data_IF_540136396974
#
_entry.id   IF_540136396974
#
_cell.length_a   1.000
_cell.length_b   1.000
_cell.length_c   1.000
_cell.angle_alpha   90.00
_cell.angle_beta   90.00
_cell.angle_gamma   90.00
#
_symmetry.space_group_name_H-M   'P 1'
#
loop_
_entity.id
_entity.type
_entity.pdbx_description
1 polymer ?
#
# COMPACT_ATOMS: atom_id res chain seq x y z
N UNK A 1 -88.78 17.78 34.78
CA UNK A 1 -87.28 18.57 35.12
C UNK A 1 -86.63 18.47 33.91
N UNK A 2 -85.92 19.32 33.61
CA UNK A 2 -84.78 19.42 32.39
C UNK A 2 -83.56 19.66 32.81
N UNK A 3 -82.66 18.87 32.51
CA UNK A 3 -81.37 19.23 33.16
C UNK A 3 -80.44 19.92 32.35
N UNK A 4 -79.42 20.70 32.51
CA UNK A 4 -78.55 21.57 31.73
C UNK A 4 -77.82 20.64 31.04
N UNK A 5 -77.35 20.85 29.70
CA UNK A 5 -76.19 19.85 29.62
C UNK A 5 -75.22 20.61 29.60
N UNK A 6 -73.70 19.97 30.11
CA UNK A 6 -72.32 21.20 30.23
C UNK A 6 -71.92 21.48 29.21
N UNK A 7 -71.30 23.07 29.50
CA UNK A 7 -70.85 23.66 28.64
C UNK A 7 -69.22 23.17 28.05
N UNK A 8 -69.31 22.79 26.77
CA UNK A 8 -68.48 22.87 25.87
C UNK A 8 -67.17 23.38 25.70
N UNK A 9 -66.32 22.66 26.23
CA UNK A 9 -64.29 23.02 25.94
C UNK A 9 -64.15 24.50 25.42
N UNK A 10 -63.50 25.25 26.20
CA UNK A 10 -63.30 27.23 25.93
C UNK A 10 -62.39 27.09 24.46
N UNK A 11 -63.51 26.92 23.35
CA UNK A 11 -62.39 27.65 21.83
C UNK A 11 -61.45 28.62 21.82
N UNK A 12 -61.36 29.37 22.77
CA UNK A 12 -59.93 30.24 23.11
C UNK A 12 -58.75 29.37 23.66
N UNK A 13 -59.20 28.76 25.05
CA UNK A 13 -58.29 27.83 25.15
C UNK A 13 -57.13 26.95 24.28
N UNK A 14 -58.29 26.44 23.61
CA UNK A 14 -57.61 25.41 22.34
C UNK A 14 -56.66 26.49 21.49
N UNK A 15 -57.29 27.24 20.91
CA UNK A 15 -55.86 28.34 20.19
C UNK A 15 -54.96 28.31 20.60
N UNK A 16 -54.74 29.15 21.88
CA UNK A 16 -53.43 29.46 22.77
C UNK A 16 -52.65 28.49 22.87
N UNK A 17 -53.08 27.05 23.32
CA UNK A 17 -52.22 25.86 23.31
C UNK A 17 -51.48 25.50 21.77
N UNK A 18 -52.62 25.57 20.45
CA UNK A 18 -51.92 24.97 19.23
C UNK A 18 -50.19 26.24 18.96
N UNK A 19 -51.14 27.22 19.34
CA UNK A 19 -49.84 28.60 19.15
C UNK A 19 -48.97 28.46 19.68
N UNK A 20 -48.85 28.14 21.04
CA UNK A 20 -47.83 27.50 22.17
C UNK A 20 -46.60 26.66 21.52
N UNK A 21 -47.77 25.84 21.20
CA UNK A 21 -46.91 24.48 20.93
C UNK A 21 -46.17 24.63 19.72
N UNK A 22 -46.67 25.24 18.16
CA UNK A 22 -46.06 25.82 17.26
C UNK A 22 -45.03 26.63 17.11
N UNK A 23 -45.56 27.71 18.28
CA UNK A 23 -43.95 28.07 18.11
C UNK A 23 -42.72 27.49 18.81
N UNK A 24 -42.94 26.70 19.51
CA UNK A 24 -41.85 25.89 20.54
C UNK A 24 -41.47 25.09 19.11
N UNK A 25 -42.17 24.35 18.49
CA UNK A 25 -41.65 23.48 17.38
C UNK A 25 -40.57 24.34 16.30
N UNK A 26 -41.12 25.70 15.98
CA UNK A 26 -40.23 26.12 14.92
C UNK A 26 -39.18 26.69 16.11
N UNK A 27 -38.72 26.97 17.16
CA UNK A 27 -38.02 27.51 17.67
C UNK A 27 -36.73 26.42 17.87
N UNK A 28 -37.57 25.37 17.67
CA UNK A 28 -36.38 23.76 17.86
C UNK A 28 -36.07 23.47 16.73
N UNK A 29 -36.92 24.05 15.76
CA UNK A 29 -36.34 23.79 14.17
C UNK A 29 -35.14 24.29 14.04
N UNK A 30 -35.69 25.59 14.67
CA UNK A 30 -34.04 27.05 14.58
C UNK A 30 -32.89 26.25 14.85
N UNK A 31 -32.79 25.92 16.07
CA UNK A 31 -31.47 26.00 17.22
C UNK A 31 -31.48 24.68 16.68
N UNK A 32 -31.69 23.52 16.46
CA UNK A 32 -31.69 22.32 15.79
C UNK A 32 -30.35 22.60 14.37
N UNK A 33 -31.16 23.40 13.66
CA UNK A 33 -30.91 23.98 12.09
C UNK A 33 -29.47 24.86 12.41
N UNK A 34 -29.37 25.76 13.49
CA UNK A 34 -28.20 26.56 13.68
C UNK A 34 -27.14 25.65 14.16
N UNK A 35 -27.33 24.57 15.12
CA UNK A 35 -26.18 23.66 16.10
C UNK A 35 -26.12 22.51 14.20
N UNK A 36 -26.40 22.51 13.56
CA UNK A 36 -26.36 21.61 12.08
C UNK A 36 -25.00 22.34 11.74
N UNK A 37 -25.95 23.63 11.22
CA UNK A 37 -24.80 24.96 10.49
C UNK A 37 -23.57 25.12 11.12
N UNK A 38 -23.31 25.56 12.46
CA UNK A 38 -22.16 25.28 13.18
C UNK A 38 -21.57 24.33 13.13
N UNK A 39 -22.04 23.63 13.10
CA UNK A 39 -21.02 21.66 12.94
C UNK A 39 -20.52 21.80 11.55
N UNK A 40 -21.33 22.02 10.75
CA UNK A 40 -20.92 21.65 8.90
C UNK A 40 -19.98 23.33 9.07
N UNK A 41 -20.08 24.17 9.83
CA UNK A 41 -18.71 25.25 9.21
C UNK A 41 -17.93 25.27 10.28
N UNK A 42 -17.68 24.62 11.37
CA UNK A 42 -16.75 24.11 12.66
C UNK A 42 -16.01 23.36 11.56
N UNK A 43 -16.64 22.34 10.93
CA UNK A 43 -15.71 21.16 10.39
C UNK A 43 -15.38 21.59 8.96
N UNK A 44 -15.99 22.61 8.51
CA UNK A 44 -15.13 23.75 6.99
C UNK A 44 -13.98 24.26 7.48
N UNK A 45 -14.32 24.92 8.75
CA UNK A 45 -12.76 25.61 8.95
C UNK A 45 -11.58 24.70 9.72
N UNK A 46 -12.07 23.44 9.99
CA UNK A 46 -10.99 22.53 10.88
C UNK A 46 -10.75 21.13 9.66
N UNK A 47 -11.57 21.58 8.71
CA UNK A 47 -10.53 20.69 7.30
C UNK A 47 -8.92 21.31 7.76
N UNK A 48 -7.93 20.12 7.93
CA UNK A 48 -6.55 20.58 8.10
C UNK A 48 -6.70 21.17 6.38
N UNK A 49 -5.91 22.23 6.01
CA UNK A 49 -5.10 22.73 5.20
C UNK A 49 -4.44 21.55 4.57
N UNK A 50 -4.50 21.31 3.33
CA UNK A 50 -3.45 20.04 3.00
C UNK A 50 -2.26 20.85 2.74
N UNK A 51 -1.42 20.78 3.20
CA UNK A 51 0.30 21.30 2.92
C UNK A 51 0.68 20.88 1.74
N UNK A 52 1.34 21.88 1.08
CA UNK A 52 1.29 21.74 -0.33
C UNK A 52 1.83 19.88 -0.78
N UNK A 53 0.92 19.15 -1.02
CA UNK A 53 1.25 18.43 -1.83
C UNK A 53 1.61 18.43 -3.16
N UNK A 54 3.15 18.06 -3.10
CA UNK A 54 4.23 18.24 -4.30
C UNK A 54 3.66 16.66 -5.21
N UNK A 55 2.24 16.74 -6.06
CA UNK A 55 2.44 16.01 -6.58
C UNK A 55 3.56 15.46 -7.97
N UNK A 56 4.16 14.51 -7.45
CA UNK A 56 5.55 14.60 -8.15
C UNK A 56 5.08 13.94 -9.58
N UNK A 57 5.63 14.08 -10.70
CA UNK A 57 5.30 14.20 -12.21
C UNK A 57 6.71 13.55 -12.47
N UNK A 58 6.81 12.45 -13.18
CA UNK A 58 8.05 11.44 -13.20
C UNK A 58 8.98 12.45 -13.95
N UNK A 59 10.57 12.50 -13.63
CA UNK A 59 11.43 13.55 -14.19
C UNK A 59 11.60 13.32 -15.37
N UNK A 60 11.38 14.61 -16.35
CA UNK A 60 11.96 14.45 -17.74
C UNK A 60 13.31 13.99 -17.96
N UNK A 61 13.14 12.79 -18.76
CA UNK A 61 15.03 12.07 -18.81
C UNK A 61 15.17 10.79 -18.04
N UNK A 62 14.19 10.50 -17.11
CA UNK A 62 14.25 9.36 -16.37
C UNK A 62 14.02 8.18 -17.45
N UNK A 63 15.20 7.20 -17.30
CA UNK A 63 15.58 5.79 -18.19
C UNK A 63 15.10 4.91 -17.13
N UNK A 64 14.21 3.95 -17.89
CA UNK A 64 13.34 2.53 -17.05
C UNK A 64 14.96 1.87 -16.55
N UNK A 65 14.84 1.06 -15.97
CA UNK A 65 16.18 0.43 -14.90
C UNK A 65 17.17 1.23 -14.49
N UNK A 66 16.96 2.63 -14.22
CA UNK A 66 17.52 3.24 -13.12
C UNK A 66 17.07 3.89 -12.06
N UNK A 67 18.10 4.16 -10.92
CA UNK A 67 17.39 4.89 -9.90
C UNK A 67 17.47 6.43 -10.27
N UNK A 68 16.46 7.09 -10.05
CA UNK A 68 16.49 8.76 -10.16
C UNK A 68 17.31 8.91 -9.11
N UNK A 69 18.20 10.60 -10.11
CA UNK A 69 18.97 11.19 -8.89
C UNK A 69 18.61 11.61 -7.37
N UNK A 70 19.35 11.59 -6.92
CA UNK A 70 18.99 12.32 -5.73
C UNK A 70 19.40 11.31 -4.25
N UNK A 71 19.48 12.07 -2.81
CA UNK A 71 19.23 11.67 -1.68
C UNK A 71 17.97 10.61 -1.38
N UNK A 72 17.87 9.59 -1.03
CA UNK A 72 17.08 9.11 -0.16
C UNK A 72 15.67 9.61 0.37
N UNK A 73 14.76 10.00 -0.11
CA UNK A 73 13.57 10.69 0.57
C UNK A 73 12.23 10.03 0.83
N UNK A 74 11.54 10.70 1.19
CA UNK A 74 10.25 9.87 1.75
C UNK A 74 9.60 9.61 0.68
N UNK A 75 8.46 8.51 0.60
CA UNK A 75 7.79 7.89 -0.49
C UNK A 75 6.71 9.20 -1.41
N UNK A 76 7.33 9.14 -3.09
CA UNK A 76 6.89 10.36 -3.64
C UNK A 76 5.03 9.53 -3.46
N UNK A 77 4.27 10.84 -3.76
CA UNK A 77 2.86 10.96 -4.48
C UNK A 77 2.58 10.88 -5.61
N UNK A 78 2.84 10.30 -6.65
CA UNK A 78 2.44 10.08 -8.07
C UNK A 78 0.91 10.05 -8.53
N UNK A 79 0.93 11.65 -9.44
CA UNK A 79 -0.39 11.71 -10.30
C UNK A 79 -0.90 10.36 -11.57
N UNK A 80 0.41 9.94 -11.97
CA UNK A 80 0.17 8.65 -12.35
C UNK A 80 1.23 7.54 -12.18
N UNK A 81 0.78 6.39 -12.22
CA UNK A 81 1.93 5.72 -11.73
C UNK A 81 2.24 4.31 -13.12
N UNK A 82 2.83 3.83 -13.75
CA UNK A 82 3.09 2.92 -14.77
C UNK A 82 1.60 1.21 -14.45
N UNK A 83 1.20 1.53 -15.67
CA UNK A 83 0.64 0.33 -15.82
C UNK A 83 1.47 -0.89 -15.58
N UNK A 84 0.99 -1.26 -14.74
CA UNK A 84 1.68 -3.38 -14.63
C UNK A 84 1.84 -3.78 -16.24
N UNK A 85 3.07 -4.21 -16.75
CA UNK A 85 2.96 -5.03 -18.08
C UNK A 85 3.05 -6.36 -17.33
N UNK A 86 2.73 -7.14 -18.01
CA UNK A 86 2.57 -8.46 -17.50
C UNK A 86 2.37 -9.60 -18.51
N UNK A 87 3.17 -10.96 -18.65
CA UNK A 87 2.89 -12.07 -19.91
C UNK A 87 2.96 -13.17 -18.90
N UNK A 88 2.63 -14.29 -19.93
CA UNK A 88 2.41 -15.71 -19.56
C UNK A 88 3.83 -16.62 -19.39
N UNK A 89 4.04 -16.74 -17.95
CA UNK A 89 5.36 -17.44 -17.84
C UNK A 89 5.47 -19.33 -17.88
N UNK A 90 6.39 -19.96 -18.67
CA UNK A 90 6.13 -21.44 -18.80
C UNK A 90 4.33 -22.06 -19.12
N UNK A 91 3.61 -20.68 -19.51
CA UNK A 91 2.18 -22.01 -19.47
C UNK A 91 1.34 -21.33 -18.52
N UNK A 92 1.77 -20.59 -17.70
CA UNK A 92 1.19 -20.03 -16.72
C UNK A 92 0.44 -18.51 -16.74
N UNK A 93 -0.60 -18.29 -16.91
CA UNK A 93 -0.71 -16.79 -17.05
C UNK A 93 -0.63 -15.82 -16.32
N UNK A 94 -0.31 -14.29 -16.30
CA UNK A 94 -0.18 -13.34 -15.15
C UNK A 94 -0.89 -13.25 -14.01
N UNK A 95 -2.21 -13.70 -14.33
CA UNK A 95 -3.26 -13.31 -12.92
C UNK A 95 -3.40 -15.03 -12.37
N UNK A 96 -2.33 -16.01 -12.76
CA UNK A 96 -1.95 -17.15 -12.08
C UNK A 96 -3.44 -18.05 -12.29
N UNK A 97 -3.47 -19.45 -11.68
CA UNK A 97 -4.75 -20.20 -11.60
C UNK A 97 -5.49 -20.10 -10.05
N UNK A 98 -5.71 -19.19 -9.67
CA UNK A 98 -6.24 -18.82 -8.15
C UNK A 98 -5.55 -17.55 -7.37
N UNK A 99 -6.29 -18.03 -6.13
CA UNK A 99 -5.85 -16.24 -5.37
C UNK A 99 -7.18 -15.01 -5.56
N UNK A 100 -6.28 -14.11 -5.59
CA UNK A 100 -6.79 -12.82 -5.70
C UNK A 100 -6.25 -12.88 -7.21
N UNK A 101 -6.71 -12.84 -8.45
CA UNK A 101 -6.11 -12.00 -9.72
C UNK A 101 -5.70 -10.86 -10.12
N UNK A 102 -6.11 -9.73 -9.40
CA UNK A 102 -5.24 -8.49 -9.51
C UNK A 102 -4.47 -8.53 -8.76
N UNK A 103 -3.64 -8.97 -7.87
CA UNK A 103 -2.44 -9.11 -6.73
C UNK A 103 -1.12 -9.97 -7.66
N UNK A 104 -1.72 -11.09 -8.27
CA UNK A 104 -1.01 -11.77 -8.73
C UNK A 104 -0.66 -11.01 -10.24
N UNK A 105 -1.12 -10.40 -11.10
CA UNK A 105 -0.47 -9.47 -11.86
C UNK A 105 0.14 -8.43 -11.42
N UNK A 106 0.02 -7.95 -10.78
CA UNK A 106 1.17 -7.01 -9.58
C UNK A 106 2.26 -7.69 -9.49
N UNK A 107 2.11 -8.90 -8.75
CA UNK A 107 3.39 -9.91 -8.51
C UNK A 107 3.99 -10.49 -9.70
N UNK A 108 3.79 -10.59 -10.50
CA UNK A 108 4.06 -11.00 -12.06
C UNK A 108 4.48 -9.77 -12.83
N UNK A 109 4.44 -8.73 -12.44
CA UNK A 109 4.95 -7.48 -13.87
C UNK A 109 6.28 -7.67 -14.06
N UNK A 110 6.96 -7.31 -15.26
CA UNK A 110 8.02 -7.76 -15.95
C UNK A 110 8.68 -6.29 -16.69
N UNK A 111 7.78 -4.93 -16.43
CA UNK A 111 8.41 -3.83 -16.70
C UNK A 111 9.13 -3.07 -15.73
N UNK A 112 10.22 -2.32 -16.55
CA UNK A 112 11.09 -1.39 -15.72
C UNK A 112 10.59 -0.20 -15.54
N UNK A 113 10.85 0.45 -13.86
CA UNK A 113 9.96 1.48 -13.46
C UNK A 113 12.00 2.94 -13.86
N UNK A 114 11.46 4.02 -13.60
CA UNK A 114 12.21 4.59 -12.92
C UNK A 114 12.36 5.01 -11.86
N UNK A 115 13.33 4.48 -10.94
CA UNK A 115 13.27 4.04 -9.45
C UNK A 115 13.53 5.18 -8.56
N UNK A 116 12.80 5.92 -7.62
CA UNK A 116 12.72 6.88 -6.69
C UNK A 116 13.50 6.67 -5.60
N UNK A 117 14.61 6.76 -5.18
CA UNK A 117 15.42 6.88 -4.01
C UNK A 117 14.58 6.63 -2.73
N UNK A 118 14.45 5.78 -1.95
CA UNK A 118 13.59 6.50 -0.98
C UNK A 118 14.11 5.72 0.82
N UNK A 119 13.70 6.47 1.58
CA UNK A 119 14.46 6.04 2.78
C UNK A 119 13.50 4.64 3.37
N UNK A 120 14.36 4.16 3.92
CA UNK A 120 14.37 2.43 4.47
C UNK A 120 12.20 2.92 5.69
N UNK A 121 13.05 4.04 6.39
CA UNK A 121 11.86 4.20 7.42
C UNK A 121 10.91 4.40 6.28
N UNK A 122 10.83 5.80 5.69
CA UNK A 122 9.51 6.10 5.09
C UNK A 122 8.60 5.14 4.28
N UNK A 123 9.12 3.94 3.75
CA UNK A 123 8.81 3.17 3.26
C UNK A 123 7.70 1.83 4.23
N UNK A 124 8.59 1.59 5.41
CA UNK A 124 8.42 0.26 6.30
C UNK A 124 6.69 1.26 7.10
N UNK A 125 6.94 2.12 7.33
CA UNK A 125 6.19 3.37 8.19
C UNK A 125 4.50 3.29 7.63
N UNK A 126 4.32 2.95 6.70
CA UNK A 126 3.04 3.50 5.67
C UNK A 126 2.21 2.35 6.29
N UNK A 127 1.13 3.11 6.70
CA UNK A 127 0.03 2.31 7.20
C UNK A 127 -1.22 2.10 5.61
N UNK A 128 -1.86 0.89 6.10
CA UNK A 128 -3.00 0.42 5.55
C UNK A 128 -4.06 -0.01 6.46
N UNK A 129 -5.50 0.32 5.50
CA UNK A 129 -6.79 -0.12 6.30
C UNK A 129 -6.61 -1.23 6.80
N UNK A 130 -7.10 -1.30 8.10
CA UNK A 130 -6.97 -2.87 8.98
C UNK A 130 -8.25 -3.52 7.91
N UNK A 131 -8.94 -2.99 7.57
CA UNK A 131 -10.33 -3.66 6.82
C UNK A 131 -10.05 -4.47 5.58
N UNK A 132 -8.86 -4.66 4.65
CA UNK A 132 -8.43 -5.44 3.37
C UNK A 132 -7.34 -5.93 3.91
N UNK A 133 -7.11 -6.45 5.27
CA UNK A 133 -6.51 -7.67 5.66
C UNK A 133 -7.30 -8.68 5.39
N UNK A 134 -6.36 -9.63 4.64
CA UNK A 134 -6.77 -11.45 4.15
C UNK A 134 -8.23 -11.32 3.28
N UNK A 135 -8.00 -10.10 2.19
CA UNK A 135 -9.32 -10.18 1.23
C UNK A 135 -8.40 -9.71 -0.09
N UNK A 136 -8.86 -10.60 -0.87
CA UNK A 136 -9.20 -9.90 -2.20
C UNK A 136 -9.18 -8.52 -2.53
N UNK A 137 -8.89 -7.81 -3.68
CA UNK A 137 -8.68 -6.73 -4.10
C UNK A 137 -10.50 -6.41 -4.63
N UNK A 138 -11.03 -7.38 -5.29
CA UNK A 138 -12.21 -7.34 -5.88
C UNK A 138 -13.16 -6.97 -4.63
N UNK A 139 -12.67 -7.32 -3.12
CA UNK A 139 -13.51 -6.44 -1.84
C UNK A 139 -13.79 -5.91 -1.43
N UNK A 140 -12.37 -5.39 -1.65
CA UNK A 140 -12.20 -3.66 -0.85
C UNK A 140 -13.22 -2.92 -1.26
N UNK A 141 -13.20 -1.97 0.15
CA UNK A 141 -14.34 -0.17 -0.39
C UNK A 141 -13.34 0.30 -1.29
N UNK A 142 -13.94 1.03 -2.19
CA UNK A 142 -13.41 2.13 -2.57
C UNK A 142 -12.85 3.31 -1.90
N UNK A 143 -12.77 3.66 -0.24
CA UNK A 143 -12.04 4.27 0.18
C UNK A 143 -10.91 3.58 0.59
N UNK A 144 -10.84 2.27 1.11
CA UNK A 144 -9.57 1.62 1.51
C UNK A 144 -8.66 1.05 -0.05
N UNK A 145 -9.29 0.98 -1.21
CA UNK A 145 -8.63 0.92 -2.71
C UNK A 145 -8.20 1.91 -2.94
N UNK A 146 -8.79 3.40 -2.50
CA UNK A 146 -8.24 4.73 -2.89
C UNK A 146 -7.12 5.05 -2.01
N UNK A 147 -6.98 5.12 -1.10
CA UNK A 147 -5.78 4.73 0.37
C UNK A 147 -4.74 3.77 -0.25
N UNK A 148 -5.16 2.82 -0.49
CA UNK A 148 -4.09 2.11 -1.29
C UNK A 148 -3.02 2.84 -2.49
N UNK A 149 -4.00 2.92 -3.39
CA UNK A 149 -3.47 3.42 -4.56
C UNK A 149 -2.38 4.81 -4.17
N UNK A 150 -3.00 5.31 -3.25
CA UNK A 150 -1.59 6.41 -3.35
C UNK A 150 -0.51 6.06 -3.50
N UNK A 151 0.31 4.96 -2.87
CA UNK A 151 1.45 4.15 -3.04
C UNK A 151 1.86 3.12 -3.84
N UNK A 152 0.79 2.02 -4.11
CA UNK A 152 1.01 1.01 -5.16
C UNK A 152 1.31 1.59 -6.31
N UNK A 153 1.93 0.90 -6.52
CA UNK A 153 2.38 0.87 -8.11
C UNK A 153 3.96 2.04 -8.31
N UNK A 154 4.12 2.54 -7.22
CA UNK A 154 5.24 3.64 -7.23
C UNK A 154 6.75 2.68 -7.35
N UNK A 155 7.58 2.70 -8.54
CA UNK A 155 8.81 2.65 -8.83
C UNK A 155 9.95 3.11 -7.87
N UNK A 156 10.36 2.42 -6.82
CA UNK A 156 11.15 2.65 -5.79
C UNK A 156 12.61 2.06 -5.68
N UNK A 157 13.66 2.45 -5.18
CA UNK A 157 14.88 1.96 -4.42
C UNK A 157 14.89 2.09 -3.27
N UNK A 158 15.29 1.22 -2.50
CA UNK A 158 15.51 1.30 -1.24
C UNK A 158 16.80 1.04 -0.82
N UNK A 159 17.69 1.55 -0.22
CA UNK A 159 18.83 0.83 0.68
C UNK A 159 18.88 0.16 1.71
N UNK A 160 19.46 -1.26 2.15
CA UNK A 160 20.02 -1.32 3.49
C UNK A 160 20.30 -2.74 3.35
N UNK A 161 20.14 -3.80 4.40
CA UNK A 161 21.20 -5.17 4.39
C UNK A 161 20.10 -6.24 4.24
N UNK A 162 20.69 -7.66 3.62
CA UNK A 162 19.83 -8.70 3.26
C UNK A 162 20.03 -9.56 5.17
N UNK A 163 18.73 -9.78 5.61
CA UNK A 163 18.69 -10.47 6.59
C UNK A 163 18.49 -12.26 6.08
N UNK A 164 17.91 -12.13 4.85
CA UNK A 164 18.48 -14.28 4.54
C UNK A 164 17.74 -13.60 3.32
N UNK A 165 17.32 -14.98 2.31
CA UNK A 165 16.78 -15.05 1.51
C UNK A 165 16.36 -16.84 1.78
N UNK A 166 15.01 -17.05 1.43
CA UNK A 166 14.33 -18.59 1.39
C UNK A 166 13.77 -18.30 -0.24
N UNK A 167 13.54 -19.63 -0.57
CA UNK A 167 12.72 -20.21 -1.69
C UNK A 167 11.30 -20.72 -0.79
N UNK A 168 10.04 -20.02 -1.50
CA UNK A 168 8.63 -20.10 -0.92
C UNK A 168 7.96 -21.04 -1.82
N UNK A 169 7.07 -21.61 -0.96
CA UNK A 169 5.81 -22.66 -1.29
C UNK A 169 5.69 -22.53 -2.65
N UNK A 170 4.60 -23.21 -3.31
CA UNK A 170 3.69 -23.22 -4.41
C UNK A 170 2.72 -22.02 -4.01
N UNK A 171 2.84 -21.45 -5.44
CA UNK A 171 1.71 -19.83 -4.79
C UNK A 171 0.89 -19.64 -6.08
N UNK A 172 -0.31 -19.21 -6.43
CA UNK A 172 -1.20 -19.40 -7.34
C UNK A 172 -0.70 -17.73 -8.04
N UNK A 173 0.42 -17.14 -7.81
CA UNK A 173 0.49 -16.29 -9.64
C UNK A 173 1.39 -17.28 -10.05
N UNK A 174 2.40 -18.02 -9.62
CA UNK A 174 3.16 -19.30 -10.33
C UNK A 174 2.55 -20.49 -10.80
N UNK A 175 0.90 -20.46 -10.42
CA UNK A 175 0.07 -21.73 -10.83
C UNK A 175 0.32 -22.56 -9.95
N UNK A 176 0.94 -22.63 -8.70
CA UNK A 176 1.55 -23.85 -7.78
C UNK A 176 2.42 -24.51 -8.42
N UNK A 177 3.33 -24.02 -9.22
CA UNK A 177 4.42 -24.85 -10.25
C UNK A 177 5.36 -25.81 -9.26
N UNK A 178 5.70 -26.39 -8.92
CA UNK A 178 6.30 -27.69 -7.95
C UNK A 178 8.15 -27.25 -8.03
N UNK A 179 8.55 -27.06 -8.95
CA UNK A 179 9.46 -26.95 -9.89
C UNK A 179 10.59 -25.24 -9.47
N UNK A 180 11.51 -25.70 -9.24
CA UNK A 180 12.17 -24.38 -8.26
C UNK A 180 12.06 -23.08 -9.12
N UNK A 181 12.10 -23.31 -10.68
CA UNK A 181 11.94 -22.31 -11.36
C UNK A 181 10.73 -21.67 -11.17
N UNK A 182 9.61 -21.92 -10.91
CA UNK A 182 8.59 -21.53 -10.27
C UNK A 182 8.16 -20.77 -8.84
N UNK A 183 9.41 -20.93 -7.98
CA UNK A 183 9.12 -20.57 -6.76
C UNK A 183 9.62 -18.95 -6.90
N UNK A 184 8.71 -18.53 -6.38
CA UNK A 184 9.11 -16.67 -5.51
C UNK A 184 10.54 -16.96 -4.18
N UNK A 185 11.52 -16.20 -4.57
CA UNK A 185 12.43 -15.77 -3.23
C UNK A 185 11.51 -14.85 -2.39
N UNK A 186 11.36 -15.33 -1.40
CA UNK A 186 10.93 -13.90 -0.38
C UNK A 186 12.61 -13.80 0.62
N UNK A 187 12.71 -12.78 0.13
CA UNK A 187 13.96 -12.00 0.61
C UNK A 187 13.70 -10.76 1.82
N UNK A 188 14.63 -10.92 3.03
CA UNK A 188 14.12 -9.74 3.97
C UNK A 188 15.50 -9.06 4.08
N UNK A 189 15.08 -7.76 3.84
CA UNK A 189 15.61 -6.20 3.68
C UNK A 189 15.47 -5.32 4.77
N UNK A 190 16.37 -5.54 5.75
CA UNK A 190 16.47 -4.88 6.94
C UNK A 190 17.24 -3.34 7.16
N UNK A 191 17.21 -2.39 7.80
CA UNK A 191 18.03 -1.12 7.80
C UNK A 191 19.50 -1.07 8.41
N UNK A 192 19.76 -2.27 9.18
CA UNK A 192 21.26 -2.20 9.71
C UNK A 192 21.53 -3.61 9.56
N UNK A 193 22.55 -3.74 9.05
CA UNK A 193 22.98 -4.95 9.35
C UNK A 193 23.17 -5.70 10.27
N UNK A 194 22.18 -7.31 10.55
CA UNK A 194 22.03 -7.65 11.18
C UNK A 194 21.28 -7.57 12.59
N UNK A 195 20.28 -6.34 11.72
CA UNK A 195 18.78 -5.81 12.60
C UNK A 195 18.07 -7.70 12.33
N UNK A 196 17.01 -7.61 13.52
CA UNK A 196 16.12 -8.39 13.37
C UNK A 196 14.96 -8.40 11.89
N UNK A 197 14.56 -9.59 11.48
CA UNK A 197 13.54 -9.90 10.40
C UNK A 197 12.32 -8.79 10.79
N UNK A 198 11.67 -9.20 12.11
CA UNK A 198 10.44 -8.24 12.71
C UNK A 198 10.75 -6.86 12.06
N UNK A 199 11.42 -6.26 11.31
CA UNK A 199 11.61 -4.89 11.20
C UNK A 199 12.06 -4.50 9.49
N UNK A 200 12.19 -5.86 8.84
CA UNK A 200 12.18 -6.04 7.43
C UNK A 200 10.95 -5.29 6.40
N UNK A 201 11.16 -4.80 5.66
CA UNK A 201 10.95 -5.01 4.17
C UNK A 201 11.15 -6.25 3.70
N UNK A 202 9.85 -7.03 3.37
CA UNK A 202 9.99 -8.06 2.29
C UNK A 202 10.16 -7.81 0.91
N UNK A 203 11.09 -8.09 0.03
CA UNK A 203 11.35 -8.19 -1.35
C UNK A 203 11.54 -9.20 -1.87
N UNK A 204 10.82 -9.54 -3.30
CA UNK A 204 10.46 -10.96 -3.52
C UNK A 204 11.36 -10.78 -4.62
N UNK A 205 11.58 -12.08 -5.19
CA UNK A 205 12.16 -12.17 -6.40
C UNK A 205 10.94 -13.03 -7.01
N UNK A 206 10.64 -12.51 -8.20
CA UNK A 206 9.58 -13.62 -8.64
C UNK A 206 10.22 -14.56 -10.14
N UNK A 207 9.18 -15.62 -10.76
CA UNK A 207 9.81 -16.11 -11.09
C UNK A 207 10.09 -15.53 -12.89
N UNK A 208 9.37 -14.90 -13.75
CA UNK A 208 9.21 -14.54 -14.80
C UNK A 208 10.76 -13.82 -14.87
N UNK A 209 10.96 -12.73 -13.45
CA UNK A 209 12.34 -12.20 -13.38
C UNK A 209 13.49 -12.94 -13.56
N UNK A 210 13.68 -13.39 -12.44
CA UNK A 210 14.97 -14.07 -11.81
C UNK A 210 14.93 -15.31 -13.17
N UNK A 211 14.66 -15.23 -13.91
CA UNK A 211 14.66 -15.93 -15.44
C UNK A 211 15.71 -15.27 -16.42
N UNK A 212 15.84 -14.32 -16.27
CA UNK A 212 16.54 -13.38 -16.96
C UNK A 212 17.87 -13.06 -16.17
N UNK A 213 17.82 -13.35 -14.81
CA UNK A 213 18.85 -12.94 -13.93
C UNK A 213 19.38 -14.30 -12.87
N UNK A 214 20.72 -14.87 -13.99
CA UNK A 214 21.66 -15.87 -13.76
C UNK A 214 21.90 -16.08 -12.23
N UNK A 215 22.83 -14.43 -11.71
CA UNK A 215 23.06 -14.63 -10.40
C UNK A 215 21.36 -14.23 -9.23
N UNK A 216 20.62 -14.00 -9.23
CA UNK A 216 19.49 -14.06 -8.58
C UNK A 216 19.26 -15.70 -7.96
N UNK A 217 19.74 -16.40 -6.81
CA UNK A 217 20.26 -17.37 -6.49
C UNK A 217 20.02 -17.21 -5.00
N UNK A 218 19.17 -18.02 -4.07
CA UNK A 218 20.19 -17.79 -2.66
C UNK A 218 21.26 -17.77 -2.10
N UNK A 219 21.75 -19.10 -2.52
CA UNK A 219 23.03 -18.84 -2.72
C UNK A 219 23.62 -18.03 -2.52
N UNK A 220 23.55 -17.04 -3.91
CA UNK A 220 24.54 -15.96 -3.76
C UNK A 220 23.96 -14.46 -2.77
N UNK A 221 22.35 -14.71 -2.68
CA UNK A 221 22.03 -13.59 -1.72
C UNK A 221 22.65 -14.09 -0.45
N UNK A 222 22.27 -15.48 0.37
CA UNK A 222 23.08 -15.47 0.98
C UNK A 222 24.42 -15.67 1.96
N UNK A 223 25.20 -15.60 0.76
CA UNK A 223 26.77 -15.04 0.74
C UNK A 223 26.68 -13.29 1.05
N UNK A 224 25.60 -12.48 0.76
CA UNK A 224 25.21 -11.09 0.78
C UNK A 224 25.36 -10.91 2.07
N UNK A 225 24.07 -11.89 2.47
CA UNK A 225 24.04 -11.82 4.28
C UNK A 225 25.09 -12.08 5.04
N UNK A 226 25.90 -13.03 4.58
CA UNK A 226 26.81 -13.54 5.80
C UNK A 226 27.88 -12.24 5.73
N UNK A 227 28.21 -11.64 4.27
CA UNK A 227 29.63 -10.59 4.09
C UNK A 227 28.83 -9.51 4.94
N UNK A 228 27.50 -9.15 5.44
CA UNK A 228 26.47 -8.07 5.86
C UNK A 228 26.86 -6.64 4.36
N UNK A 229 27.03 -6.78 3.37
CA UNK A 229 26.95 -6.32 2.04
C UNK A 229 25.61 -5.23 2.45
N UNK A 230 25.96 -4.04 2.08
CA UNK A 230 24.90 -3.08 1.67
C UNK A 230 24.53 -3.16 0.46
N UNK A 231 23.14 -3.07 0.10
CA UNK A 231 22.31 -3.38 -1.07
C UNK A 231 21.22 -2.25 -1.12
N UNK A 232 21.13 -1.75 -2.45
CA UNK A 232 20.11 -1.03 -2.81
C UNK A 232 19.29 -1.82 -4.02
N UNK A 233 17.88 -2.20 -3.50
CA UNK A 233 16.95 -3.06 -4.04
C UNK A 233 15.91 -2.46 -5.11
N UNK A 234 15.71 -2.39 -6.10
CA UNK A 234 14.90 -1.78 -7.12
C UNK A 234 13.63 -2.20 -7.25
N UNK A 235 12.19 -1.69 -7.38
CA UNK A 235 11.42 -2.39 -8.00
C UNK A 235 9.84 -1.88 -7.74
N UNK A 236 9.04 -2.59 -7.89
CA UNK A 236 7.26 -2.09 -7.25
C UNK A 236 7.27 -1.88 -5.91
N UNK A 237 6.83 -1.05 -5.46
CA UNK A 237 5.90 -0.47 -4.12
C UNK A 237 4.52 -1.74 -4.77
N UNK A 238 4.22 -2.66 -3.77
CA UNK A 238 2.99 -3.53 -3.69
C UNK A 238 2.38 -3.64 -2.10
N UNK A 239 1.18 -3.35 -2.10
CA UNK A 239 0.46 -4.12 -1.08
C UNK A 239 0.14 -5.86 -0.94
N UNK A 240 0.93 -7.04 -0.29
CA UNK A 240 0.32 -8.21 -0.08
C UNK A 240 -0.84 -8.03 1.57
N UNK A 241 -1.74 -8.42 1.37
CA UNK A 241 -3.06 -8.58 2.66
C UNK A 241 -3.06 -9.85 3.03
N UNK A 242 -2.28 -10.41 2.64
CA UNK A 242 -2.24 -12.45 2.83
C UNK A 242 -1.52 -12.01 4.52
N UNK A 243 -0.68 -11.54 4.34
CA UNK A 243 0.45 -12.17 5.72
C UNK A 243 -0.15 -10.90 6.59
N UNK A 244 -0.81 -10.47 7.33
CA UNK A 244 -1.07 -9.51 8.37
C UNK A 244 -0.05 -10.10 9.47
N UNK A 245 -0.34 -11.33 9.97
CA UNK A 245 0.36 -11.92 11.29
C UNK A 245 1.66 -12.23 11.27
N UNK A 246 2.35 -11.82 10.45
CA UNK A 246 3.97 -11.53 10.49
C UNK A 246 4.57 -10.15 10.66
N UNK A 247 3.73 -9.45 11.18
CA UNK A 247 3.62 -8.04 11.04
C UNK A 247 4.25 -8.00 12.61
N UNK A 248 5.68 -7.77 12.61
CA UNK A 248 6.22 -7.64 13.96
C UNK A 248 6.67 -9.25 14.24
N UNK A 249 7.22 -10.31 13.60
CA UNK A 249 7.78 -11.30 14.27
C UNK A 249 8.97 -11.39 12.33
N UNK A 250 8.44 -11.24 11.45
CA UNK A 250 9.11 -11.51 10.20
C UNK A 250 9.30 -10.37 9.46
N UNK A 251 8.56 -9.48 9.33
CA UNK A 251 8.44 -8.39 8.72
C UNK A 251 7.71 -7.08 9.62
N UNK A 252 8.46 -5.68 9.17
CA UNK A 252 7.79 -4.40 9.46
C UNK A 252 6.15 -3.97 8.87
N UNK A 253 6.01 -4.63 8.11
CA UNK A 253 4.52 -4.04 6.99
C UNK A 253 4.49 -5.12 6.60
N UNK A 254 3.49 -5.16 5.56
CA UNK A 254 2.59 -5.85 4.39
C UNK A 254 2.74 -5.19 3.14
N UNK A 255 2.85 -3.99 3.17
CA UNK A 255 4.05 -3.54 1.84
C UNK A 255 4.84 -3.99 1.52
N UNK A 256 5.40 -4.27 0.24
CA UNK A 256 6.50 -4.94 -0.32
C UNK A 256 7.24 -4.32 -1.09
N UNK A 257 8.39 -5.14 -2.24
CA UNK A 257 8.89 -4.55 -3.22
C UNK A 257 9.21 -5.59 -3.87
N UNK A 258 8.08 -5.64 -4.72
CA UNK A 258 7.11 -7.06 -5.45
C UNK A 258 6.84 -6.54 -6.64
N UNK A 259 7.40 -6.77 -7.77
CA UNK A 259 8.67 -8.19 -8.16
C UNK A 259 9.59 -6.68 -7.66
N UNK A 260 11.02 -7.19 -7.30
CA UNK A 260 12.51 -6.67 -7.65
C UNK A 260 12.51 -6.69 -9.09
N UNK A 261 12.91 -5.52 -9.34
CA UNK A 261 13.57 -5.47 -10.66
C UNK A 261 14.85 -5.28 -11.10
N UNK A 262 15.64 -4.70 -9.59
CA UNK A 262 17.08 -4.85 -9.74
C UNK A 262 17.89 -4.86 -8.39
N UNK A 263 19.10 -5.47 -8.19
CA UNK A 263 19.63 -5.98 -6.81
C UNK A 263 21.36 -5.23 -7.47
N UNK A 264 21.48 -4.21 -6.45
CA UNK A 264 22.76 -3.47 -6.37
C UNK A 264 23.40 -3.53 -5.15
N UNK A 265 24.91 -4.42 -5.14
CA UNK A 265 25.76 -4.27 -3.83
C UNK A 265 26.67 -3.14 -3.71
N UNK A 266 26.63 -2.44 -2.82
CA UNK A 266 27.54 -1.34 -2.79
C UNK A 266 29.05 -2.40 -2.48
N UNK A 267 29.58 -1.91 -3.35
CA UNK A 267 31.16 -2.50 -3.54
C UNK A 267 32.73 -0.86 -3.37
N UNK A 268 32.96 -0.91 -1.76
CA UNK A 268 33.99 0.39 -1.40
C UNK A 268 33.00 1.54 -2.12
N UNK A 269 31.35 1.63 -1.70
CA UNK A 269 30.81 3.01 -2.30
C UNK A 269 30.68 3.31 -3.52
N UNK A 270 30.67 2.20 -4.10
CA UNK A 270 30.23 2.13 -5.86
C UNK A 270 28.76 0.94 -5.77
N UNK A 271 27.59 1.38 -6.15
CA UNK A 271 26.80 0.50 -6.45
C UNK A 271 27.03 -0.53 -7.75
N UNK A 272 27.30 -1.74 -7.47
CA UNK A 272 27.38 -3.00 -8.96
C UNK A 272 26.63 -3.46 -8.58
N UNK A 273 25.74 -3.80 -10.07
CA UNK A 273 24.91 -4.68 -10.23
C UNK A 273 25.15 -6.22 -9.90
N UNK A 274 23.91 -6.55 -9.28
CA UNK A 274 24.29 -8.11 -9.00
C UNK A 274 24.59 -9.36 -9.86
N UNK A 275 23.81 -9.06 -11.12
CA UNK A 275 23.78 -9.71 -12.67
C UNK A 275 25.84 -9.89 -13.51
N UNK A 276 26.13 -8.50 -12.66
CA UNK A 276 27.64 -8.15 -13.22
C UNK A 276 28.45 -9.09 -12.35
N UNK A 277 28.38 -9.42 -11.49
CA UNK A 277 29.29 -9.76 -10.05
C UNK A 277 29.61 -11.66 -10.41
N UNK A 278 30.78 -11.62 -11.07
CA UNK A 278 31.53 -13.09 -11.07
C UNK A 278 32.02 -14.19 -10.11
#
# INVERSE_FOLDING_TARGET
MYQPQPAGPDRQAVIRKYSCLVIILVVLVVIVFSILLLRYLRRRVSAPEAGPTTTTTMPAGARPGSVLPGAPGPLPELSSKPQPVTGNYQGCPAEGDGGDPALNRLKNRVDEGAYFPVQFDAFVQVRWPKTIERKARDRWSSPDAAEIARYEGTPVAIEGYLAGAREEGPESPNCHGADDNFRDFHVWLVKTAGDDRSNSIVVEVTPPVRAHHTNWRTDVLGQIVKKKQRVRISGWMMLDPEHPDQVGKTRGSIWEIHPIMKIEVNQNGNWVDLDSLR
#
